data_IF_843870917340
#
_entry.id   IF_843870917340
#
_cell.length_a   1.000
_cell.length_b   1.000
_cell.length_c   1.000
_cell.angle_alpha   90.00
_cell.angle_beta   90.00
_cell.angle_gamma   90.00
#
_symmetry.space_group_name_H-M   'P 1'
#
loop_
_entity.id
_entity.type
_entity.pdbx_description
1 polymer ?
#
# COMPACT_ATOMS: atom_id res chain seq x y z
N UNK A 1 9.74 5.37 10.47
CA UNK A 1 9.27 4.36 11.60
C UNK A 1 9.60 3.47 12.03
N UNK A 2 10.22 3.40 13.29
CA UNK A 2 11.53 2.58 13.56
C UNK A 2 10.02 1.71 14.44
N UNK A 3 10.39 0.29 14.15
CA UNK A 3 9.88 -0.84 14.33
C UNK A 3 10.25 -1.33 16.16
N UNK A 4 10.28 -1.71 17.27
CA UNK A 4 10.55 -2.83 17.99
C UNK A 4 10.14 -3.79 17.75
N UNK A 5 10.55 -5.14 17.64
CA UNK A 5 9.78 -6.42 17.67
C UNK A 5 9.10 -6.36 19.07
N UNK A 6 9.62 -5.97 20.43
CA UNK A 6 9.10 -5.50 21.46
C UNK A 6 8.19 -4.92 21.63
N UNK A 7 7.24 -4.13 20.88
CA UNK A 7 6.00 -3.16 20.52
C UNK A 7 4.78 -4.14 20.36
N UNK A 8 4.57 -4.69 20.96
CA UNK A 8 3.45 -5.32 21.25
C UNK A 8 2.15 -4.66 20.17
N UNK A 9 1.66 -3.61 20.11
CA UNK A 9 0.93 -2.51 19.21
C UNK A 9 1.31 -3.14 17.98
N UNK A 10 2.70 -2.94 17.61
CA UNK A 10 3.13 -3.22 16.16
C UNK A 10 3.36 -4.55 15.84
N UNK A 11 3.79 -5.53 16.61
CA UNK A 11 3.90 -7.05 16.44
C UNK A 11 2.11 -8.34 16.68
N UNK A 12 1.08 -8.16 17.52
CA UNK A 12 0.39 -8.67 17.86
C UNK A 12 -0.87 -8.91 16.78
N UNK A 13 -1.00 -8.09 15.78
CA UNK A 13 -1.76 -8.17 15.21
C UNK A 13 -1.02 -9.06 13.64
N UNK A 14 0.16 -9.26 13.50
CA UNK A 14 1.19 -9.96 12.58
C UNK A 14 0.72 -11.83 13.30
N UNK A 15 1.04 -11.84 14.90
CA UNK A 15 1.72 -13.11 15.57
C UNK A 15 -0.17 -13.25 15.38
N UNK A 16 -1.21 -12.93 15.17
CA UNK A 16 -2.42 -13.34 15.45
C UNK A 16 -2.73 -13.82 13.97
N UNK A 17 -2.18 -13.55 12.97
CA UNK A 17 -2.41 -14.22 11.64
C UNK A 17 -2.33 -16.05 11.45
N UNK A 18 -3.66 -16.39 11.05
CA UNK A 18 -3.58 -18.07 10.74
C UNK A 18 -1.37 -18.42 10.48
N UNK A 19 -1.59 -19.57 11.22
CA UNK A 19 -0.40 -19.92 10.37
C UNK A 19 1.31 -19.37 11.19
N UNK A 20 1.00 -18.77 12.04
CA UNK A 20 1.88 -17.28 12.21
C UNK A 20 2.70 -17.69 13.67
N UNK A 21 2.18 -18.64 14.35
CA UNK A 21 2.90 -19.02 15.47
C UNK A 21 4.18 -20.16 14.91
N UNK A 22 3.81 -21.05 13.70
CA UNK A 22 4.87 -22.14 13.17
C UNK A 22 5.34 -21.42 11.90
N UNK A 23 4.72 -20.30 11.17
CA UNK A 23 5.82 -20.44 10.42
C UNK A 23 6.24 -19.03 9.85
N UNK A 24 5.50 -17.74 10.91
CA UNK A 24 6.07 -16.15 11.00
C UNK A 24 7.18 -15.91 11.90
N UNK A 25 8.63 -15.43 11.09
CA UNK A 25 9.97 -15.43 11.79
C UNK A 25 10.07 -13.93 11.96
N UNK A 26 10.23 -13.28 13.04
CA UNK A 26 10.44 -11.51 12.74
C UNK A 26 11.68 -11.05 13.25
N UNK A 27 12.27 -10.48 12.67
CA UNK A 27 13.43 -9.98 12.34
C UNK A 27 13.59 -8.68 12.78
N UNK A 28 14.27 -8.03 13.60
CA UNK A 28 14.85 -6.61 13.56
C UNK A 28 15.72 -6.39 12.44
N UNK A 29 15.70 -5.23 11.40
CA UNK A 29 16.56 -5.02 11.02
C UNK A 29 16.54 -3.39 10.17
N UNK A 30 17.75 -2.38 10.03
CA UNK A 30 17.40 -1.35 9.96
C UNK A 30 17.89 -0.98 8.57
N UNK A 31 17.06 0.09 7.94
CA UNK A 31 17.17 0.10 6.38
C UNK A 31 18.43 0.86 6.11
N UNK A 32 18.62 1.46 6.87
CA UNK A 32 20.16 2.13 6.34
C UNK A 32 21.45 1.28 6.84
N UNK A 33 21.43 0.62 7.62
CA UNK A 33 22.32 -0.27 8.48
C UNK A 33 23.08 -1.29 7.67
N UNK A 34 23.85 -1.21 7.23
CA UNK A 34 24.84 -2.68 5.77
C UNK A 34 24.66 -3.97 6.56
N UNK A 35 23.94 -4.74 5.92
CA UNK A 35 24.39 -6.38 6.37
C UNK A 35 22.76 -6.70 7.31
N UNK A 36 22.21 -5.65 7.74
CA UNK A 36 20.79 -5.73 8.72
C UNK A 36 19.97 -6.86 8.45
N UNK A 37 19.93 -6.98 7.32
CA UNK A 37 19.12 -7.70 6.36
C UNK A 37 19.97 -9.28 6.10
N UNK A 38 21.10 -9.86 6.14
CA UNK A 38 21.52 -10.55 6.18
C UNK A 38 21.07 -11.54 6.49
N UNK A 39 20.63 -12.08 7.62
CA UNK A 39 19.95 -12.86 8.47
C UNK A 39 18.91 -13.46 8.04
N UNK A 40 17.78 -11.99 7.45
CA UNK A 40 16.51 -12.44 7.69
C UNK A 40 16.43 -13.06 6.12
N UNK A 41 17.44 -12.82 5.26
CA UNK A 41 17.17 -13.36 3.79
C UNK A 41 18.42 -14.94 3.50
N UNK A 42 18.67 -15.02 4.55
CA UNK A 42 19.42 -16.21 4.67
C UNK A 42 18.32 -17.25 4.32
N UNK A 43 18.96 -18.67 3.73
CA UNK A 43 17.98 -19.94 3.74
C UNK A 43 16.90 -19.74 2.65
N UNK A 44 16.45 -18.05 1.94
CA UNK A 44 15.62 -17.75 1.15
C UNK A 44 15.44 -18.25 -0.21
N UNK A 45 14.35 -18.73 -1.09
CA UNK A 45 14.52 -18.62 -2.19
C UNK A 45 14.04 -17.30 -3.29
N UNK A 46 13.16 -16.11 -1.99
CA UNK A 46 12.80 -15.43 -2.74
C UNK A 46 12.71 -13.77 -1.33
N UNK A 47 12.62 -12.72 -1.99
CA UNK A 47 12.60 -11.63 -1.31
C UNK A 47 11.42 -10.96 -2.02
N UNK A 48 10.57 -10.50 -0.70
CA UNK A 48 9.75 -9.65 -1.30
C UNK A 48 9.94 -8.29 -0.56
N UNK A 49 10.52 -7.28 -1.37
CA UNK A 49 10.58 -5.69 -0.93
C UNK A 49 9.48 -5.34 -0.92
N UNK A 50 8.89 -5.21 0.35
CA UNK A 50 7.51 -4.18 0.23
C UNK A 50 7.99 -2.88 0.89
N UNK A 51 8.64 -2.92 1.63
CA UNK A 51 8.97 -1.53 2.33
C UNK A 51 9.39 -0.44 1.78
N UNK A 52 9.11 0.73 2.06
CA UNK A 52 8.60 2.55 1.93
C UNK A 52 8.70 3.18 2.12
N UNK A 53 9.26 4.60 2.07
CA UNK A 53 9.63 5.33 3.22
C UNK A 53 8.47 6.23 2.90
N UNK A 54 7.38 6.69 4.34
CA UNK A 54 5.69 7.26 4.09
C UNK A 54 5.54 8.67 5.12
N UNK A 55 6.64 9.36 4.74
CA UNK A 55 6.43 10.48 5.44
C UNK A 55 4.98 11.79 4.57
N UNK A 56 4.54 12.47 5.83
CA UNK A 56 3.23 13.28 5.37
C UNK A 56 4.28 15.06 5.40
N UNK A 57 5.19 14.65 6.01
CA UNK A 57 5.97 16.39 6.40
C UNK A 57 7.06 15.93 6.31
N UNK A 58 8.04 16.12 5.13
CA UNK A 58 9.33 16.24 4.56
C UNK A 58 9.78 17.03 4.62
N UNK A 59 10.91 17.54 5.42
CA UNK A 59 11.94 18.47 5.68
C UNK A 59 13.34 18.72 4.72
N UNK A 60 13.73 17.74 4.17
CA UNK A 60 14.70 17.28 3.44
C UNK A 60 14.34 16.10 2.63
N UNK A 61 13.76 16.45 1.37
CA UNK A 61 13.51 15.34 0.25
C UNK A 61 14.33 14.46 -0.35
N UNK A 62 15.78 14.98 -0.24
CA UNK A 62 16.72 14.09 -0.58
C UNK A 62 17.03 12.89 0.34
N UNK A 63 17.87 13.56 1.79
CA UNK A 63 18.14 12.59 2.63
C UNK A 63 16.76 11.56 3.24
N UNK A 64 15.62 12.36 3.03
CA UNK A 64 14.36 11.40 3.64
C UNK A 64 13.62 10.83 2.97
N UNK A 65 13.89 10.96 1.96
CA UNK A 65 12.64 9.87 0.88
C UNK A 65 13.68 9.43 -0.30
N UNK A 66 14.84 10.23 -0.98
CA UNK A 66 15.39 9.87 -2.10
C UNK A 66 16.72 9.00 -1.67
N UNK A 67 17.35 9.15 -0.82
CA UNK A 67 19.00 8.48 -0.64
C UNK A 67 18.09 7.59 0.50
N UNK A 68 16.77 7.63 1.50
CA UNK A 68 16.73 6.39 2.04
C UNK A 68 16.08 5.31 0.98
N UNK A 69 15.15 5.81 0.07
CA UNK A 69 14.77 4.83 -0.66
C UNK A 69 15.98 4.11 -1.94
N UNK A 70 16.76 4.95 -2.41
CA UNK A 70 17.70 4.20 -3.02
C UNK A 70 19.10 3.09 -2.06
N UNK A 71 19.33 3.78 -0.82
CA UNK A 71 20.23 3.23 -0.25
C UNK A 71 19.62 1.92 0.43
N UNK A 72 18.33 2.15 1.11
CA UNK A 72 18.18 1.01 1.71
C UNK A 72 17.51 -0.32 0.38
N UNK A 73 16.92 0.04 -0.43
CA UNK A 73 16.61 -0.97 -1.60
C UNK A 73 17.99 -1.44 -1.44
N UNK A 74 19.36 -0.60 -2.11
CA UNK A 74 20.52 -1.41 -2.43
C UNK A 74 20.78 -2.06 -1.13
N UNK A 75 21.12 -2.10 -0.18
CA UNK A 75 21.82 -2.74 1.06
C UNK A 75 20.52 -4.11 1.23
N UNK A 76 19.14 -4.26 1.22
CA UNK A 76 18.47 -4.84 0.44
C UNK A 76 19.06 -5.82 -0.36
N UNK A 77 19.33 -5.42 -1.66
CA UNK A 77 20.09 -6.00 -2.87
C UNK A 77 21.11 -6.85 -2.70
N UNK A 78 22.03 -6.02 -1.59
CA UNK A 78 23.28 -6.91 -1.43
C UNK A 78 23.55 -8.02 -0.28
N UNK A 79 22.56 -7.62 0.58
CA UNK A 79 22.35 -9.28 1.08
C UNK A 79 21.67 -10.36 0.20
N UNK A 80 20.71 -9.99 -0.07
CA UNK A 80 20.38 -11.09 -1.22
C UNK A 80 21.47 -11.25 -2.20
N UNK A 81 22.23 -10.46 -2.88
CA UNK A 81 23.39 -11.02 -3.64
C UNK A 81 24.41 -11.81 -2.83
N UNK A 82 24.20 -12.09 -1.41
CA UNK A 82 25.00 -12.62 -0.46
C UNK A 82 24.67 -14.17 -0.53
N UNK A 83 23.40 -14.31 -1.20
CA UNK A 83 22.87 -15.71 -0.46
C UNK A 83 22.26 -16.34 -1.95
N UNK A 84 23.18 -17.42 -2.14
CA UNK A 84 22.79 -18.20 -3.60
C UNK A 84 21.35 -18.94 -3.81
N UNK A 85 21.05 -19.40 -2.87
CA UNK A 85 19.60 -20.09 -2.39
C UNK A 85 18.40 -19.27 -3.08
N UNK A 86 18.74 -17.51 -3.71
CA UNK A 86 17.64 -16.54 -4.16
C UNK A 86 17.21 -16.28 -5.22
N UNK A 87 16.39 -16.82 -6.09
CA UNK A 87 16.28 -17.07 -7.12
C UNK A 87 15.44 -16.00 -7.96
N UNK A 88 14.38 -15.15 -7.27
CA UNK A 88 13.91 -14.05 -7.34
C UNK A 88 13.51 -13.29 -6.54
N UNK A 89 13.73 -11.63 -6.62
CA UNK A 89 13.37 -10.55 -5.68
C UNK A 89 12.53 -9.89 -6.50
N UNK A 90 11.27 -9.24 -5.60
CA UNK A 90 9.99 -8.46 -6.11
C UNK A 90 10.53 -7.31 -5.28
N UNK A 91 10.13 -6.33 -6.20
CA UNK A 91 10.02 -4.45 -5.36
C UNK A 91 8.91 -4.18 -5.65
N UNK A 92 8.16 -3.79 -4.71
CA UNK A 92 7.22 -3.23 -4.65
C UNK A 92 7.43 -1.55 -4.76
N UNK A 93 6.67 -0.84 -6.00
CA UNK A 93 7.42 0.28 -6.38
C UNK A 93 6.08 1.26 -6.70
N UNK A 94 5.75 2.11 -5.66
CA UNK A 94 4.90 3.01 -5.83
C UNK A 94 5.43 4.05 -6.24
N UNK A 95 4.53 4.43 -7.84
CA UNK A 95 4.63 5.71 -8.41
C UNK A 95 3.45 6.59 -8.06
N UNK A 96 4.18 7.91 -7.33
CA UNK A 96 3.28 9.06 -6.40
C UNK A 96 2.14 9.95 -7.32
N UNK A 97 2.28 9.33 -9.11
CA UNK A 97 1.32 10.03 -9.87
C UNK A 97 0.23 8.88 -10.05
N UNK A 98 0.09 8.32 -9.39
CA UNK A 98 -0.67 6.41 -9.01
C UNK A 98 -0.94 6.48 -7.73
N UNK A 99 -1.65 7.49 -6.82
CA UNK A 99 -2.30 7.55 -5.65
C UNK A 99 -2.74 6.45 -5.52
N UNK A 100 -2.09 5.06 -3.95
CA UNK A 100 -2.41 4.70 -3.45
C UNK A 100 -3.03 5.27 -2.24
N UNK A 101 -4.45 5.01 -1.89
CA UNK A 101 -5.06 5.85 -0.53
C UNK A 101 -4.66 4.49 0.29
N UNK A 102 -4.32 3.33 0.55
CA UNK A 102 -3.66 2.48 1.30
C UNK A 102 -3.00 2.65 2.29
N UNK A 103 -2.82 3.72 2.94
CA UNK A 103 -1.99 4.05 4.29
C UNK A 103 -3.22 4.35 5.06
N UNK A 104 -3.65 3.16 5.57
CA UNK A 104 -4.68 3.04 6.37
C UNK A 104 -4.15 3.58 8.05
N UNK A 105 -3.25 4.16 8.45
CA UNK A 105 -3.09 5.35 9.46
C UNK A 105 -3.24 6.66 8.85
N UNK A 106 -2.98 6.99 7.79
CA UNK A 106 -3.55 8.34 7.23
C UNK A 106 -4.86 8.55 6.56
N UNK A 107 -5.61 7.44 6.15
CA UNK A 107 -6.87 7.05 6.18
C UNK A 107 -7.93 7.57 7.77
N UNK A 108 -6.92 6.50 8.51
CA UNK A 108 -7.57 6.66 10.07
C UNK A 108 -7.44 8.38 10.60
N UNK A 109 -6.45 9.04 10.14
CA UNK A 109 -6.16 10.26 10.72
C UNK A 109 -7.16 11.45 9.75
N UNK A 110 -7.13 11.61 8.86
CA UNK A 110 -8.17 11.98 7.47
C UNK A 110 -9.66 11.66 8.36
N UNK A 111 -9.79 10.47 7.92
CA UNK A 111 -11.24 10.17 8.66
C UNK A 111 -11.74 10.37 9.76
N UNK A 112 -11.58 10.43 11.29
CA UNK A 112 -11.07 10.59 12.42
C UNK A 112 -11.40 12.26 12.37
N UNK A 113 -10.54 12.97 11.77
CA UNK A 113 -10.33 14.46 11.62
C UNK A 113 -11.59 14.82 10.59
N UNK A 114 -11.71 13.96 10.07
CA UNK A 114 -13.28 14.39 9.38
C UNK A 114 -14.71 14.51 10.09
N UNK A 115 -14.42 12.97 10.94
CA UNK A 115 -15.98 13.36 11.49
C UNK A 115 -15.56 13.89 12.86
N UNK A 116 -14.64 14.48 13.59
CA UNK A 116 -14.34 14.69 14.50
C UNK A 116 -14.56 16.50 14.36
N UNK A 117 -14.59 16.91 13.17
CA UNK A 117 -15.01 18.19 12.59
C UNK A 117 -15.75 18.35 11.80
N UNK A 118 -16.72 17.19 11.30
CA UNK A 118 -18.26 17.62 10.82
C UNK A 118 -17.45 17.83 9.21
N UNK A 119 -16.80 17.05 8.82
CA UNK A 119 -16.24 17.65 7.58
C UNK A 119 -17.51 18.10 6.04
N UNK A 120 -17.36 18.84 6.04
CA UNK A 120 -18.56 19.62 5.09
C UNK A 120 -17.93 19.70 3.96
N UNK A 121 -16.81 19.48 3.33
CA UNK A 121 -16.67 20.04 2.14
C UNK A 121 -15.69 18.62 1.83
N UNK A 122 -14.90 18.14 0.61
CA UNK A 122 -14.07 17.53 -0.16
C UNK A 122 -13.00 18.10 -1.09
N UNK A 123 -12.29 17.89 -1.40
CA UNK A 123 -11.45 17.74 -2.79
C UNK A 123 -11.50 17.09 -4.06
N UNK A 124 -12.49 17.77 -5.11
CA UNK A 124 -12.49 16.95 -6.09
C UNK A 124 -10.88 16.53 -6.43
N UNK A 125 -10.81 14.67 -6.39
CA UNK A 125 -9.54 14.41 -6.33
C UNK A 125 -9.60 13.05 -7.11
N UNK A 126 -8.43 12.66 -8.30
CA UNK A 126 -8.93 11.49 -9.08
C UNK A 126 -7.88 10.96 -8.91
N UNK A 127 -8.31 9.64 -8.25
CA UNK A 127 -6.92 8.24 -7.41
C UNK A 127 -7.39 7.08 -8.57
N UNK A 128 -6.75 5.77 -8.12
CA UNK A 128 -6.62 4.36 -8.73
C UNK A 128 -7.16 4.05 -8.15
N UNK A 129 -8.05 3.04 -7.95
CA UNK A 129 -8.09 2.10 -7.05
C UNK A 129 -8.12 0.81 -6.89
N UNK A 130 -7.40 0.31 -6.18
CA UNK A 130 -6.41 -1.54 -6.42
C UNK A 130 -7.24 -1.74 -4.82
N UNK A 131 -7.88 -3.20 -4.63
CA UNK A 131 -7.63 -3.76 -3.88
C UNK A 131 -6.53 -4.43 -2.73
N UNK A 132 -5.95 -4.26 -2.10
CA UNK A 132 -5.02 -5.03 -1.30
C UNK A 132 -4.72 -5.87 -1.49
N UNK A 133 -5.61 -6.62 -1.57
CA UNK A 133 -5.46 -8.12 -1.69
C UNK A 133 -5.26 -8.97 -3.17
N UNK A 134 -5.73 -7.90 -4.24
CA UNK A 134 -5.31 -8.28 -5.62
C UNK A 134 -3.66 -7.79 -5.73
N UNK A 135 -3.03 -6.40 -4.53
CA UNK A 135 -1.33 -6.38 -5.02
C UNK A 135 -1.07 -7.58 -4.29
N UNK A 136 -1.54 -8.11 -3.10
CA UNK A 136 -0.53 -9.18 -2.52
C UNK A 136 -0.61 -10.48 -3.90
N UNK A 137 -1.24 -10.87 -4.47
CA UNK A 137 -2.09 -11.49 -4.48
C UNK A 137 -0.84 -11.87 -6.17
N UNK A 138 -0.83 -10.37 -6.76
CA UNK A 138 -0.11 -10.40 -7.81
C UNK A 138 1.61 -10.59 -8.18
N UNK A 139 1.75 -10.11 -6.36
CA UNK A 139 3.22 -10.49 -5.79
C UNK A 139 3.13 -11.98 -6.10
N UNK A 140 2.65 -12.84 -5.32
CA UNK A 140 2.90 -13.94 -4.92
C UNK A 140 2.60 -14.82 -6.76
N UNK A 141 1.71 -14.61 -7.62
CA UNK A 141 1.64 -14.86 -8.89
C UNK A 141 2.48 -14.40 -9.50
N UNK A 142 3.67 -13.47 -9.05
CA UNK A 142 4.84 -13.08 -10.27
C UNK A 142 5.94 -13.75 -9.66
N UNK A 143 5.92 -14.13 -8.26
CA UNK A 143 7.13 -15.01 -7.95
C UNK A 143 7.12 -16.48 -8.22
N UNK A 144 5.71 -17.26 -8.34
CA UNK A 144 5.53 -18.63 -8.51
C UNK A 144 5.68 -18.78 -9.88
N UNK A 145 5.19 -18.17 -10.84
CA UNK A 145 5.04 -17.88 -12.10
C UNK A 145 7.08 -17.87 -12.67
N UNK A 146 7.37 -18.82 -13.55
CA UNK A 146 8.90 -19.22 -13.57
C UNK A 146 8.72 -18.12 -15.26
N UNK A 147 8.21 -17.97 -15.90
CA UNK A 147 7.86 -16.93 -17.12
C UNK A 147 7.83 -15.04 -16.61
N UNK A 148 7.80 -14.98 -15.47
CA UNK A 148 7.28 -13.61 -14.86
C UNK A 148 8.22 -12.75 -14.81
N UNK A 149 8.71 -12.03 -15.32
CA UNK A 149 9.97 -11.38 -15.57
C UNK A 149 9.38 -9.41 -15.99
N UNK A 150 10.58 -8.78 -15.89
CA UNK A 150 10.21 -7.05 -16.01
C UNK A 150 9.04 -6.57 -15.13
N UNK A 151 8.44 -5.53 -15.41
CA UNK A 151 7.30 -4.61 -14.42
C UNK A 151 5.85 -5.15 -14.53
N UNK A 152 5.57 -5.26 -13.63
CA UNK A 152 3.67 -5.53 -13.62
C UNK A 152 3.20 -4.17 -13.14
N UNK A 153 2.91 -3.52 -13.89
CA UNK A 153 1.14 -2.16 -13.66
C UNK A 153 0.34 -2.99 -12.76
N UNK A 154 0.20 -2.62 -11.76
CA UNK A 154 -0.99 -3.45 -10.75
C UNK A 154 -2.12 -1.72 -10.62
N UNK A 155 -2.71 -1.55 -11.65
CA UNK A 155 -3.58 -0.35 -12.07
C UNK A 155 -4.78 -0.34 -12.20
N UNK A 156 -5.49 0.05 -10.74
CA UNK A 156 -6.94 0.34 -11.20
C UNK A 156 -7.76 1.36 -12.22
N UNK A 157 -9.22 1.77 -12.00
CA UNK A 157 -9.85 2.49 -13.43
C UNK A 157 -8.95 3.97 -12.31
N UNK A 158 -9.05 5.30 -12.89
CA UNK A 158 -9.47 6.38 -12.13
C UNK A 158 -10.66 6.70 -11.94
N UNK A 159 -10.78 6.93 -10.55
CA UNK A 159 -12.13 7.17 -10.15
C UNK A 159 -12.17 8.52 -9.28
N UNK A 160 -12.76 9.72 -9.44
CA UNK A 160 -13.28 11.07 -8.74
C UNK A 160 -13.72 10.27 -7.50
N UNK A 161 -12.90 11.30 -6.34
CA UNK A 161 -13.67 10.93 -5.28
C UNK A 161 -15.22 11.61 -5.38
N UNK A 162 -15.71 11.93 -5.87
CA UNK A 162 -17.39 12.34 -5.97
C UNK A 162 -18.10 11.10 -5.99
N UNK A 163 -17.34 10.11 -7.20
CA UNK A 163 -17.92 9.01 -7.53
C UNK A 163 -17.36 8.04 -6.33
N UNK A 164 -16.83 7.86 -5.47
CA UNK A 164 -16.60 7.64 -4.55
C UNK A 164 -17.54 7.64 -3.62
N UNK A 165 -17.58 8.86 -3.02
CA UNK A 165 -18.74 9.31 -2.41
C UNK A 165 -20.24 9.08 -2.56
N UNK A 166 -20.79 9.22 -4.13
CA UNK A 166 -21.30 8.41 -4.32
C UNK A 166 -22.03 7.23 -4.12
N UNK A 167 -20.64 6.13 -4.26
CA UNK A 167 -21.09 4.84 -3.76
C UNK A 167 -21.05 4.45 -2.70
N UNK A 168 -20.30 5.15 -1.61
CA UNK A 168 -20.53 5.06 -0.33
C UNK A 168 -21.81 5.31 0.17
N UNK A 169 -22.54 6.59 -0.27
CA UNK A 169 -23.98 6.94 0.23
C UNK A 169 -24.78 5.69 -0.31
N UNK A 170 -24.50 5.07 -1.55
CA UNK A 170 -25.60 3.73 -1.82
C UNK A 170 -25.62 2.84 -0.61
N UNK A 171 -23.76 2.69 -0.61
CA UNK A 171 -23.79 1.32 0.53
C UNK A 171 -23.68 2.01 1.97
N UNK A 172 -23.85 2.34 2.27
CA UNK A 172 -23.98 3.27 3.67
C UNK A 172 -25.03 4.50 3.88
N UNK A 173 -25.83 4.49 3.98
CA UNK A 173 -26.52 5.52 3.67
C UNK A 173 -26.48 6.44 4.81
N UNK A 174 -26.11 5.66 6.30
CA UNK A 174 -25.90 6.31 7.29
C UNK A 174 -24.77 6.77 7.96
N UNK A 175 -23.92 6.74 7.18
CA UNK A 175 -22.58 7.26 7.02
C UNK A 175 -22.63 9.13 6.89
N UNK A 176 -22.22 9.90 7.62
CA UNK A 176 -22.24 11.19 7.75
C UNK A 176 -21.02 11.34 6.52
N UNK A 177 -20.91 11.27 5.42
CA UNK A 177 -20.01 11.92 4.49
C UNK A 177 -20.76 13.27 3.66
N UNK A 178 -19.14 14.51 3.35
CA UNK A 178 -18.96 15.41 2.99
C UNK A 178 -20.03 15.72 1.81
N UNK A 179 -20.49 16.79 1.88
CA UNK A 179 -21.52 16.99 0.67
C UNK A 179 -21.43 17.91 -0.47
N UNK A 180 -20.42 18.90 0.19
CA UNK A 180 -19.60 20.10 -0.72
C UNK A 180 -18.47 19.83 -1.72
N UNK A 181 -17.98 20.28 -2.66
CA UNK A 181 -16.71 20.29 -2.88
C UNK A 181 -15.87 21.77 -2.79
N UNK A 182 -15.22 21.48 -2.59
CA UNK A 182 -14.08 22.89 -2.39
C UNK A 182 -13.84 23.37 -4.08
N UNK A 183 -13.89 24.40 -4.40
CA UNK A 183 -14.04 25.11 -5.46
C UNK A 183 -12.73 24.76 -6.61
N UNK A 184 -13.47 24.57 -7.67
CA UNK A 184 -12.31 24.21 -9.27
C UNK A 184 -11.04 25.20 -9.28
N UNK A 185 -11.45 26.32 -8.78
CA UNK A 185 -9.79 26.74 -8.79
C UNK A 185 -8.67 26.77 -8.13
N UNK A 186 -9.36 26.07 -7.03
CA UNK A 186 -8.14 25.16 -5.64
C UNK A 186 -8.31 23.69 -6.25
N UNK A 187 -8.60 22.93 -7.10
CA UNK A 187 -8.59 21.70 -7.39
C UNK A 187 -6.64 21.01 -8.20
N UNK A 188 -6.32 20.72 -7.58
CA UNK A 188 -5.64 19.64 -8.24
C UNK A 188 -5.59 19.51 -9.87
N UNK A 189 -4.69 19.62 -10.65
CA UNK A 189 -5.09 19.61 -11.94
C UNK A 189 -5.21 18.31 -12.34
N UNK A 190 -6.68 18.22 -12.61
CA UNK A 190 -7.16 16.73 -12.81
C UNK A 190 -6.30 15.54 -13.54
N UNK A 191 -5.54 14.84 -12.98
CA UNK A 191 -4.84 13.93 -13.14
C UNK A 191 -5.61 13.34 -14.55
N UNK A 192 -4.51 13.29 -15.40
CA UNK A 192 -5.39 12.65 -16.87
C UNK A 192 -5.71 11.27 -16.79
N UNK A 193 -6.58 10.79 -17.42
CA UNK A 193 -7.64 9.94 -17.34
C UNK A 193 -7.19 8.81 -17.70
N UNK A 194 -5.97 8.59 -18.31
CA UNK A 194 -5.13 7.70 -19.14
C UNK A 194 -5.53 6.64 -18.15
N UNK A 195 -6.18 5.47 -19.41
CA UNK A 195 -6.07 4.27 -19.03
C UNK A 195 -4.40 3.81 -18.84
N UNK A 196 -4.29 2.55 -17.67
CA UNK A 196 -3.06 1.83 -17.61
C UNK A 196 -3.38 0.61 -17.89
N UNK A 197 -2.64 -0.70 -18.83
CA UNK A 197 -2.92 -1.40 -19.44
C UNK A 197 -2.79 -2.49 -18.64
N UNK A 198 -3.60 -2.88 -18.14
CA UNK A 198 -4.43 -4.07 -17.13
C UNK A 198 -3.64 -5.68 -17.90
N UNK A 199 -3.45 -5.82 -18.88
CA UNK A 199 -3.07 -7.13 -19.63
C UNK A 199 -1.94 -7.90 -19.08
N UNK A 200 -0.78 -7.29 -18.74
CA UNK A 200 0.12 -7.80 -18.21
C UNK A 200 0.00 -8.40 -16.85
N UNK A 201 -0.60 -7.55 -16.28
CA UNK A 201 -0.57 -8.18 -14.62
C UNK A 201 -1.73 -9.35 -14.67
N UNK A 202 -2.74 -9.03 -15.84
CA UNK A 202 -3.71 -10.37 -16.32
C UNK A 202 -3.58 -11.75 -16.22
N UNK A 203 -2.43 -11.14 -17.17
CA UNK A 203 -1.53 -12.80 -17.97
C UNK A 203 -0.62 -13.72 -16.54
N UNK A 204 -1.12 -12.82 -15.39
CA UNK A 204 -0.29 -13.69 -14.04
C UNK A 204 -1.23 -14.48 -13.55
N UNK A 205 -2.73 -14.60 -14.19
CA UNK A 205 -4.01 -14.96 -13.29
C UNK A 205 -4.19 -13.98 -12.55
N UNK A 206 -3.94 -13.00 -12.27
CA UNK A 206 -4.39 -12.01 -11.21
C UNK A 206 -6.30 -11.36 -11.97
N UNK A 207 -7.40 -11.37 -10.62
CA UNK A 207 -8.48 -11.04 -10.91
C UNK A 207 -8.68 -9.90 -10.19
N UNK A 208 -9.43 -8.91 -10.76
CA UNK A 208 -9.42 -7.68 -10.11
C UNK A 208 -10.54 -7.52 -9.20
N UNK A 209 -10.42 -7.26 -7.67
CA UNK A 209 -12.04 -7.35 -6.83
C UNK A 209 -12.64 -5.91 -7.59
N UNK A 210 -13.82 -6.15 -7.47
CA UNK A 210 -14.76 -5.34 -7.53
C UNK A 210 -14.65 -3.41 -6.35
N UNK A 211 -14.63 -2.43 -6.81
CA UNK A 211 -14.86 -1.32 -6.55
C UNK A 211 -15.86 -1.63 -4.76
N UNK A 212 -16.87 -1.61 -4.93
CA UNK A 212 -18.09 -1.92 -4.58
C UNK A 212 -17.67 -2.84 -3.05
N UNK A 213 -16.78 -3.93 -3.62
CA UNK A 213 -16.54 -5.08 -2.87
C UNK A 213 -15.65 -4.49 -2.04
N UNK A 214 -13.89 -3.83 -2.24
CA UNK A 214 -13.34 -3.86 -1.67
C UNK A 214 -13.53 -2.03 -0.79
N UNK A 215 -14.68 -1.39 -1.17
CA UNK A 215 -15.24 -0.44 -0.76
C UNK A 215 -15.93 -0.46 0.90
N UNK A 216 -17.04 -1.89 0.98
CA UNK A 216 -17.27 -2.23 1.88
C UNK A 216 -16.43 -2.90 2.89
N UNK A 217 -15.31 -3.99 2.08
CA UNK A 217 -14.83 -4.34 3.01
C UNK A 217 -13.61 -3.54 3.71
N UNK A 218 -13.25 -2.90 3.18
CA UNK A 218 -12.59 -1.19 4.02
C UNK A 218 -13.22 -0.63 4.88
N UNK A 219 -14.84 -0.22 4.59
CA UNK A 219 -15.70 0.01 5.88
C UNK A 219 -15.94 -0.58 6.95
N UNK A 220 -16.00 -1.88 6.60
CA UNK A 220 -16.44 -2.52 7.71
C UNK A 220 -15.29 -3.55 8.47
N UNK A 221 -13.48 -3.58 8.02
CA UNK A 221 -12.93 -3.35 8.39
C UNK A 221 -12.55 -1.69 9.77
N UNK A 222 -12.77 -0.60 9.46
CA UNK A 222 -12.64 0.74 9.81
C UNK A 222 -13.44 0.19 10.89
N UNK A 223 -14.68 0.11 11.03
CA UNK A 223 -15.67 -0.25 11.88
C UNK A 223 -15.17 -1.21 13.23
N UNK A 224 -14.76 -2.57 12.78
CA UNK A 224 -14.50 -3.11 13.50
C UNK A 224 -13.07 -3.11 14.71
N UNK A 225 -12.27 -1.60 13.76
CA UNK A 225 -11.46 -1.26 14.61
C UNK A 225 -11.49 0.36 15.54
N UNK A 226 -12.74 0.33 15.84
CA UNK A 226 -13.62 1.35 16.08
C UNK A 226 -12.93 2.86 15.65
N UNK A 227 -12.99 3.01 14.07
CA UNK A 227 -12.72 4.31 13.59
C UNK A 227 -13.91 4.76 13.23
N UNK A 228 -15.17 4.51 13.49
CA UNK A 228 -16.49 5.29 13.85
C UNK A 228 -17.12 5.05 15.05
#
# INVERSE_FOLDING_TARGET
MHGSLDDRKKTEHLLALDGANERLHLFKVEMLDEGSFDSAVEGCMGVFHTASPSYLDVKDPQAEMIDLAVKGTLNVLRSCAKVPSIKKILFSVRNKSFGMCSKTLAEKAAWKFAEENGAQTFQNSTFRWIDVTDVSNAHILAFENPLACGRYCIAGKPLQFSEILKNLRQLYPSLNLPEKCLDEEQSMPAFPTFQVSQERVKSLGVTFTPLEVSLKDTIERLKERNFF
#
